data_IF_600537297345
#
_entry.id   IF_600537297345
#
_cell.length_a   1.000
_cell.length_b   1.000
_cell.length_c   1.000
_cell.angle_alpha   90.00
_cell.angle_beta   90.00
_cell.angle_gamma   90.00
#
_symmetry.space_group_name_H-M   'P 1'
#
loop_
_entity.id
_entity.type
_entity.pdbx_description
1 polymer ?
#
# COMPACT_ATOMS: atom_id res chain seq x y z
N UNK A 1 37.35 -0.96 -6.00
CA UNK A 1 37.07 -0.86 -5.37
C UNK A 1 36.63 -0.31 -4.28
N UNK A 2 36.52 0.11 -4.22
CA UNK A 2 36.72 0.53 -3.40
C UNK A 2 35.80 0.27 -2.63
N UNK A 3 36.16 -0.31 -2.08
CA UNK A 3 35.87 -0.52 -1.42
C UNK A 3 35.06 0.61 -0.55
N UNK A 4 34.84 0.91 -0.80
CA UNK A 4 33.59 2.37 -0.31
C UNK A 4 33.52 2.01 1.00
N UNK A 5 33.38 1.22 1.72
CA UNK A 5 32.33 1.45 3.05
C UNK A 5 33.52 0.21 3.83
N UNK A 6 34.56 -0.11 3.78
CA UNK A 6 35.45 -0.68 4.45
C UNK A 6 35.22 -1.25 5.61
N UNK A 7 34.33 -0.28 6.38
CA UNK A 7 34.04 -1.30 7.93
C UNK A 7 33.10 -1.70 7.80
N UNK A 8 32.11 -1.79 7.13
CA UNK A 8 31.03 -2.40 6.83
C UNK A 8 29.99 -2.33 8.20
N UNK A 9 30.28 -1.10 8.81
CA UNK A 9 29.22 -1.62 10.07
C UNK A 9 28.30 0.27 9.29
N UNK A 10 28.93 0.89 8.76
CA UNK A 10 27.78 1.83 7.74
C UNK A 10 26.63 0.90 7.48
N UNK A 11 25.81 1.72 7.44
CA UNK A 11 24.36 1.54 6.80
C UNK A 11 24.99 1.55 4.89
N UNK A 12 24.06 0.39 4.80
CA UNK A 12 23.45 0.74 3.33
C UNK A 12 22.05 0.63 2.79
N UNK A 13 22.10 1.41 2.08
CA UNK A 13 20.68 2.49 1.34
C UNK A 13 20.48 1.80 0.28
N UNK A 14 19.15 1.08 0.06
CA UNK A 14 18.25 0.59 -1.16
C UNK A 14 17.33 1.44 -1.29
N UNK A 15 16.99 2.06 -2.34
CA UNK A 15 15.75 2.86 -2.81
C UNK A 15 14.53 1.89 -3.45
N UNK A 16 13.65 1.88 -2.53
CA UNK A 16 12.73 0.52 -3.18
C UNK A 16 11.02 1.41 -3.32
N UNK A 17 11.40 3.04 -3.59
CA UNK A 17 10.05 2.79 -4.45
C UNK A 17 9.56 2.48 -5.58
N UNK A 18 10.69 2.08 -6.37
CA UNK A 18 9.86 1.27 -7.77
C UNK A 18 9.33 -0.24 -7.31
N UNK A 19 9.95 -0.82 -6.37
CA UNK A 19 9.58 -2.05 -5.89
C UNK A 19 8.24 -1.52 -4.98
N UNK A 20 8.30 -0.62 -4.65
CA UNK A 20 6.98 -0.28 -3.98
C UNK A 20 5.50 -0.34 -5.09
N UNK A 21 5.87 0.50 -5.76
CA UNK A 21 4.60 0.45 -7.13
C UNK A 21 4.48 -0.51 -7.47
N UNK A 22 5.67 -1.52 -8.06
CA UNK A 22 5.05 -2.98 -8.21
C UNK A 22 4.20 -3.43 -7.17
N UNK A 23 4.93 -3.75 -6.06
CA UNK A 23 4.20 -4.15 -5.19
C UNK A 23 2.50 -4.13 -5.15
N UNK A 24 1.86 -2.63 -4.81
CA UNK A 24 0.83 -2.63 -4.78
C UNK A 24 -0.60 -3.10 -5.60
N UNK A 25 0.47 -2.58 -7.11
CA UNK A 25 -0.04 -3.45 -8.07
C UNK A 25 -0.63 -4.97 -8.19
N UNK A 26 0.78 -5.70 -7.39
CA UNK A 26 0.48 -6.93 -7.87
C UNK A 26 -0.17 -7.07 -6.27
N UNK A 27 -0.39 -6.90 -5.07
CA UNK A 27 -0.82 -7.38 -4.09
C UNK A 27 -2.12 -6.70 -3.34
N UNK A 28 -2.21 -5.31 -3.69
CA UNK A 28 -3.51 -4.59 -3.75
C UNK A 28 -4.41 -4.31 -4.52
N UNK A 29 -4.31 -4.68 -6.26
CA UNK A 29 -5.37 -4.02 -7.34
C UNK A 29 -5.89 -5.26 -7.25
N UNK A 30 -7.50 -4.95 -7.45
CA UNK A 30 -8.62 -6.31 -7.83
C UNK A 30 -8.90 -6.26 -5.91
N UNK A 31 -8.20 -5.84 -4.84
CA UNK A 31 -9.15 -6.15 -3.94
C UNK A 31 -10.20 -5.43 -3.73
N UNK A 32 -10.95 -6.95 -2.84
CA UNK A 32 -12.60 -6.60 -3.35
C UNK A 32 -13.26 -6.65 -2.13
N UNK A 33 -14.71 -6.30 -1.73
CA UNK A 33 -15.94 -6.92 -0.78
C UNK A 33 -17.06 -6.89 -1.52
N UNK A 34 -17.54 -7.83 -1.44
CA UNK A 34 -18.80 -8.70 -1.72
C UNK A 34 -19.89 -8.62 -0.72
N UNK A 35 -20.89 -8.32 -1.01
CA UNK A 35 -22.36 -8.63 0.05
C UNK A 35 -23.32 -8.85 -1.31
N UNK A 36 -24.70 -8.68 -0.64
CA UNK A 36 -25.93 -9.10 -1.11
C UNK A 36 -26.51 -7.86 -1.69
N UNK A 37 -26.14 -6.68 -1.40
CA UNK A 37 -26.24 -5.59 -1.96
C UNK A 37 -25.19 -4.74 -2.80
N UNK A 38 -23.97 -4.95 -2.77
CA UNK A 38 -22.83 -4.38 -3.68
C UNK A 38 -21.33 -4.91 -3.69
N UNK A 39 -20.89 -4.73 -4.49
CA UNK A 39 -19.21 -5.07 -4.94
C UNK A 39 -18.40 -3.88 -5.43
N UNK A 40 -17.47 -3.84 -4.21
CA UNK A 40 -16.42 -2.64 -4.05
C UNK A 40 -14.90 -3.39 -4.52
N UNK A 41 -14.70 -2.93 -6.08
CA UNK A 41 -13.17 -3.57 -6.17
C UNK A 41 -12.50 -2.36 -6.71
N UNK A 42 -11.02 -2.78 -5.91
CA UNK A 42 -10.11 -1.38 -6.18
C UNK A 42 -9.43 -1.78 -7.70
N UNK A 43 -9.60 -1.19 -8.44
CA UNK A 43 -9.46 -0.96 -10.06
C UNK A 43 -7.85 -0.61 -10.60
N UNK A 44 -7.51 0.44 -9.47
CA UNK A 44 -6.15 1.06 -10.57
C UNK A 44 -5.42 1.47 -8.84
N UNK A 45 -4.45 1.04 -8.80
CA UNK A 45 -3.05 2.07 -7.90
C UNK A 45 -2.80 3.27 -8.88
N UNK A 46 -3.44 4.61 -8.61
CA UNK A 46 -3.14 5.78 -8.91
C UNK A 46 -1.53 6.06 -8.89
N UNK A 47 -1.35 6.32 -7.82
CA UNK A 47 -0.07 6.99 -7.15
C UNK A 47 0.17 6.45 -5.72
N UNK A 48 2.20 6.41 -5.99
CA UNK A 48 2.60 5.93 -5.17
C UNK A 48 3.71 6.43 -4.90
N UNK A 49 3.65 7.38 -4.15
CA UNK A 49 4.36 8.53 -4.33
C UNK A 49 5.47 8.86 -3.14
N UNK A 50 6.60 9.70 -2.91
CA UNK A 50 7.48 9.89 -1.84
C UNK A 50 8.74 8.98 -0.97
N UNK A 51 8.72 8.74 -0.39
CA UNK A 51 10.42 7.87 -0.27
C UNK A 51 10.05 6.80 0.63
N UNK A 52 11.02 5.43 -0.17
CA UNK A 52 10.80 3.88 0.47
C UNK A 52 12.40 3.51 0.38
N UNK A 53 12.76 3.07 1.65
CA UNK A 53 14.00 3.00 1.49
C UNK A 53 14.85 1.62 2.42
N UNK A 54 15.36 0.46 2.32
CA UNK A 54 15.11 -0.55 3.31
C UNK A 54 16.66 -0.12 3.62
N UNK A 55 17.76 -0.13 4.51
CA UNK A 55 19.36 -0.08 4.58
C UNK A 55 19.55 -1.18 5.91
N UNK A 56 20.64 -0.97 6.01
CA UNK A 56 21.45 -1.89 6.61
C UNK A 56 22.54 -0.70 7.88
N UNK A 57 22.12 -1.32 9.02
CA UNK A 57 22.88 -0.74 10.40
C UNK A 57 23.20 -1.34 11.14
N UNK A 58 24.89 -1.58 11.58
CA UNK A 58 24.96 -2.43 12.74
C UNK A 58 24.76 -3.95 12.65
N UNK A 59 24.30 -4.46 11.36
CA UNK A 59 23.70 -5.60 11.17
C UNK A 59 22.24 -5.82 11.09
N UNK A 60 21.69 -5.03 11.02
CA UNK A 60 20.20 -4.59 11.46
C UNK A 60 19.52 -3.97 10.36
N UNK A 61 18.80 -4.86 9.82
CA UNK A 61 17.86 -4.41 8.27
C UNK A 61 16.63 -3.53 8.99
N UNK A 62 16.30 -2.36 8.21
CA UNK A 62 15.68 -1.82 8.85
C UNK A 62 15.03 -0.86 7.48
N UNK A 63 13.62 -0.52 7.89
CA UNK A 63 12.99 0.23 6.73
C UNK A 63 12.76 1.71 7.05
N UNK A 64 12.30 2.41 6.18
CA UNK A 64 12.12 3.82 6.32
C UNK A 64 11.23 4.24 4.95
N UNK A 65 10.33 4.45 5.38
CA UNK A 65 9.05 4.97 4.21
C UNK A 65 8.59 6.09 4.77
N UNK A 66 7.83 7.03 3.76
CA UNK A 66 7.10 7.67 3.89
C UNK A 66 6.47 8.46 2.27
N UNK A 67 5.03 7.58 2.59
CA UNK A 67 4.36 7.61 1.43
C UNK A 67 3.35 8.06 1.09
N UNK A 68 2.90 8.69 0.20
CA UNK A 68 1.32 8.88 -0.34
C UNK A 68 0.51 7.99 -1.08
N UNK A 69 -0.45 6.90 -0.73
CA UNK A 69 -0.78 6.10 -1.51
C UNK A 69 -2.22 6.61 -2.17
N UNK A 70 -2.80 6.49 -3.11
CA UNK A 70 -3.96 6.85 -4.26
C UNK A 70 -4.67 5.31 -4.66
N UNK A 71 -5.77 5.49 -4.47
CA UNK A 71 -6.25 4.10 -5.11
C UNK A 71 -7.84 4.56 -5.97
N UNK A 72 -8.26 3.59 -7.08
CA UNK A 72 -9.19 3.98 -7.75
C UNK A 72 -10.35 2.72 -7.21
N UNK A 73 -11.71 3.02 -6.81
CA UNK A 73 -12.79 1.56 -7.02
C UNK A 73 -13.68 1.76 -7.84
N UNK A 74 -14.18 0.51 -7.93
CA UNK A 74 -15.56 0.79 -9.15
C UNK A 74 -16.55 0.24 -7.71
N UNK A 75 -17.49 0.68 -7.65
CA UNK A 75 -18.44 0.18 -6.55
C UNK A 75 -19.93 -0.40 -7.73
N UNK A 76 -20.75 -1.69 -7.48
CA UNK A 76 -21.40 -2.33 -8.40
C UNK A 76 -22.42 -2.07 -7.49
N UNK A 77 -23.54 -1.56 -7.72
CA UNK A 77 -24.85 -1.89 -6.96
C UNK A 77 -25.46 -3.29 -7.49
N UNK A 78 -26.28 -4.28 -6.54
CA UNK A 78 -26.57 -5.49 -6.99
C UNK A 78 -28.76 -5.47 -7.31
N UNK A 79 -28.98 -4.78 -6.24
CA UNK A 79 -29.94 -5.17 -6.27
C UNK A 79 -30.77 -3.84 -6.96
N UNK A 80 -30.79 -3.09 -8.47
CA UNK A 80 -31.44 -2.19 -9.03
C UNK A 80 -31.34 -3.22 -10.28
N UNK A 81 -32.27 -3.06 -10.87
CA UNK A 81 -33.14 -3.58 -12.38
C UNK A 81 -32.06 -2.85 -13.72
N UNK A 82 -32.31 -1.55 -13.31
CA UNK A 82 -31.17 -1.35 -14.46
C UNK A 82 -29.53 -0.91 -14.48
N UNK A 83 -29.14 -1.60 -14.87
CA UNK A 83 -27.56 -2.25 -14.50
C UNK A 83 -26.76 -0.55 -15.34
N UNK A 84 -27.15 -0.39 -16.08
CA UNK A 84 -26.51 1.01 -16.80
C UNK A 84 -25.71 1.77 -15.66
N UNK A 85 -27.44 2.19 -14.71
CA UNK A 85 -26.85 2.84 -13.57
C UNK A 85 -26.37 2.30 -12.28
N UNK A 86 -26.00 0.93 -12.26
CA UNK A 86 -25.66 0.32 -11.05
C UNK A 86 -23.91 0.66 -10.89
N UNK A 87 -23.01 1.00 -11.12
CA UNK A 87 -22.15 1.21 -10.60
C UNK A 87 -21.37 2.73 -10.84
N UNK A 88 -20.40 2.90 -9.64
CA UNK A 88 -20.17 4.38 -9.81
C UNK A 88 -18.82 4.06 -9.38
N UNK A 89 -17.52 5.21 -9.41
CA UNK A 89 -16.06 5.32 -9.13
C UNK A 89 -16.32 6.05 -7.91
N UNK A 90 -15.04 5.09 -6.88
CA UNK A 90 -15.04 6.10 -5.70
C UNK A 90 -13.54 5.88 -5.74
N UNK A 91 -12.58 6.49 -4.88
CA UNK A 91 -11.29 6.52 -4.27
C UNK A 91 -10.78 6.78 -3.19
N UNK A 92 -9.39 6.20 -2.99
CA UNK A 92 -9.30 6.62 -1.83
C UNK A 92 -7.81 6.56 -1.48
N UNK A 93 -7.76 7.88 -0.58
CA UNK A 93 -6.42 8.46 -0.60
C UNK A 93 -5.68 8.39 0.77
N UNK A 94 -4.47 7.82 0.73
CA UNK A 94 -3.93 6.98 2.10
C UNK A 94 -2.75 8.56 2.14
N UNK A 95 -2.82 9.47 2.73
CA UNK A 95 -1.91 10.58 2.30
C UNK A 95 -0.41 10.77 3.43
N UNK A 96 -0.67 9.65 4.65
CA UNK A 96 0.83 9.39 5.21
C UNK A 96 0.63 7.70 5.94
N UNK A 97 1.80 6.91 4.75
CA UNK A 97 1.62 5.64 5.01
C UNK A 97 3.19 5.83 5.32
N UNK A 98 3.50 5.49 6.46
CA UNK A 98 4.82 5.75 7.17
C UNK A 98 5.23 4.84 8.14
N UNK A 99 6.23 4.18 8.19
CA UNK A 99 7.13 3.01 8.55
C UNK A 99 6.48 3.12 10.05
N UNK A 100 6.51 3.38 11.09
CA UNK A 100 6.61 3.44 12.51
C UNK A 100 4.70 4.04 12.70
N UNK A 101 3.83 4.00 11.97
CA UNK A 101 2.76 3.93 12.36
C UNK A 101 2.13 2.75 12.97
N UNK A 102 1.28 2.90 13.57
CA UNK A 102 0.39 2.20 14.30
C UNK A 102 -1.03 1.66 13.53
N UNK A 103 -1.47 0.39 13.81
CA UNK A 103 -2.35 -0.22 12.97
C UNK A 103 -3.34 1.18 13.06
N UNK A 104 -4.17 1.72 13.74
CA UNK A 104 -5.18 2.48 14.13
C UNK A 104 -4.75 3.70 13.87
N UNK A 105 -3.55 4.19 13.44
CA UNK A 105 -3.13 5.84 12.76
C UNK A 105 -3.21 5.64 11.45
N UNK A 106 -3.57 4.75 10.84
CA UNK A 106 -3.69 5.25 9.08
C UNK A 106 -5.24 5.71 9.10
N UNK A 107 -5.23 6.62 8.33
CA UNK A 107 -6.18 7.63 7.90
C UNK A 107 -6.23 7.67 6.09
N UNK A 108 -7.66 7.12 6.33
CA UNK A 108 -8.06 6.84 4.53
C UNK A 108 -9.09 7.84 4.42
N UNK A 109 -8.66 8.61 3.32
CA UNK A 109 -9.75 9.44 2.87
C UNK A 109 -10.18 9.07 1.68
N UNK A 110 -11.74 9.04 1.49
CA UNK A 110 -12.60 8.51 0.87
C UNK A 110 -13.46 9.07 0.13
N UNK A 111 -13.58 9.33 -1.40
CA UNK A 111 -14.32 10.20 -2.23
C UNK A 111 -15.23 9.27 -2.60
N UNK A 112 -16.56 10.29 -2.69
CA UNK A 112 -17.28 8.82 -3.53
C UNK A 112 -18.72 9.79 -3.36
N UNK A 113 -19.46 9.58 -4.35
CA UNK A 113 -20.64 10.49 -4.30
C UNK A 113 -22.02 9.67 -3.29
N UNK A 114 -21.59 8.58 -3.25
CA UNK A 114 -22.63 7.42 -2.49
C UNK A 114 -21.73 6.24 -1.87
N UNK A 115 -22.51 5.99 -1.13
CA UNK A 115 -21.58 4.49 0.13
C UNK A 115 -20.34 4.84 0.78
N UNK A 116 -19.91 5.83 0.67
CA UNK A 116 -19.39 6.36 1.49
C UNK A 116 -18.65 5.70 2.67
N UNK A 117 -19.80 5.41 3.62
CA UNK A 117 -19.94 5.13 4.80
C UNK A 117 -19.58 3.94 4.88
N UNK A 118 -20.28 2.87 3.66
CA UNK A 118 -19.89 1.50 3.76
C UNK A 118 -18.85 1.76 3.39
N UNK A 119 -18.54 2.31 2.12
CA UNK A 119 -16.08 1.88 1.45
C UNK A 119 -15.88 1.66 3.07
N UNK A 120 -16.19 2.81 3.70
CA UNK A 120 -15.24 3.50 5.08
C UNK A 120 -15.03 1.73 6.08
N UNK A 121 -16.80 1.28 6.33
CA UNK A 121 -17.04 0.14 7.38
C UNK A 121 -16.60 -1.09 6.31
N UNK A 122 -16.40 -1.58 5.39
CA UNK A 122 -16.03 -2.80 4.55
C UNK A 122 -15.38 -2.91 3.78
N UNK A 123 -14.86 -1.96 3.71
CA UNK A 123 -13.99 -2.13 2.25
C UNK A 123 -12.58 -1.66 2.76
N UNK A 124 -12.24 -0.70 3.50
CA UNK A 124 -11.27 0.13 4.18
C UNK A 124 -10.41 -1.04 4.80
N UNK A 125 -11.64 -1.84 5.42
CA UNK A 125 -11.07 -2.80 6.80
C UNK A 125 -9.97 -3.79 5.67
N UNK A 126 -10.45 -4.49 4.65
CA UNK A 126 -9.63 -5.52 3.93
C UNK A 126 -8.43 -4.54 3.19
N UNK A 127 -8.73 -3.71 2.72
CA UNK A 127 -7.55 -2.90 1.82
C UNK A 127 -6.45 -2.58 3.41
N UNK A 128 -6.78 -2.53 4.05
CA UNK A 128 -5.56 -2.37 5.84
C UNK A 128 -5.23 -3.55 5.78
N UNK A 129 -5.54 -4.23 6.00
CA UNK A 129 -4.81 -5.78 6.14
C UNK A 129 -3.83 -6.07 4.83
N UNK A 130 -4.49 -5.48 3.82
CA UNK A 130 -3.00 -5.81 2.89
C UNK A 130 -2.11 -4.76 2.40
N UNK A 131 -1.83 -3.89 3.38
CA UNK A 131 -1.07 -2.69 3.56
C UNK A 131 -0.62 -3.13 4.72
N UNK A 132 -1.28 -3.25 5.26
CA UNK A 132 -0.18 -3.92 7.25
C UNK A 132 1.03 -5.13 6.66
N UNK A 133 0.89 -5.75 5.51
CA UNK A 133 1.59 -6.98 5.15
C UNK A 133 3.05 -6.24 4.44
N UNK A 134 3.20 -4.93 4.28
CA UNK A 134 3.61 -4.17 2.87
C UNK A 134 5.21 -4.27 4.11
N UNK A 135 5.19 -3.69 5.34
CA UNK A 135 6.23 -3.43 5.52
C UNK A 135 7.18 -4.99 6.06
N UNK A 136 6.48 -5.76 6.03
CA UNK A 136 7.42 -7.41 6.43
C UNK A 136 7.40 -7.86 4.95
N UNK A 137 6.83 -7.67 3.90
CA UNK A 137 7.23 -8.04 2.70
C UNK A 137 8.55 -7.40 2.24
N UNK A 138 8.23 -5.70 3.16
CA UNK A 138 9.23 -5.00 2.10
C UNK A 138 10.87 -5.78 2.43
N UNK A 139 10.88 -5.68 4.39
CA UNK A 139 12.04 -5.84 4.23
C UNK A 139 12.62 -7.50 3.94
N UNK A 140 11.57 -8.71 3.97
CA UNK A 140 11.93 -9.71 3.26
C UNK A 140 12.77 -9.79 2.01
N UNK A 141 12.31 -9.17 1.01
CA UNK A 141 12.21 -8.84 0.00
C UNK A 141 13.90 -8.39 -0.26
N UNK A 142 14.26 -7.79 0.45
CA UNK A 142 15.45 -6.55 0.31
C UNK A 142 16.35 -6.99 1.66
N UNK A 143 15.77 -7.99 2.21
CA UNK A 143 17.15 -8.18 3.22
C UNK A 143 18.32 -8.72 2.76
N UNK A 144 18.23 -9.93 1.84
CA UNK A 144 19.48 -10.55 1.55
C UNK A 144 20.28 -9.34 0.51
N UNK A 145 19.75 -8.15 0.07
CA UNK A 145 20.34 -7.45 -1.32
C UNK A 145 21.24 -6.43 0.14
N UNK A 146 20.89 -6.08 1.36
CA UNK A 146 21.68 -4.99 2.07
C UNK A 146 22.17 -6.06 3.05
N UNK A 147 22.35 -6.99 3.26
CA UNK A 147 22.87 -7.77 4.47
C UNK A 147 24.11 -8.58 3.19
N UNK A 148 23.87 -8.98 2.22
CA UNK A 148 24.68 -9.70 1.47
C UNK A 148 25.80 -8.93 1.48
N UNK A 149 25.91 -7.57 1.30
CA UNK A 149 27.15 -6.67 0.90
C UNK A 149 27.87 -6.79 2.09
N UNK A 150 27.84 -7.41 3.26
CA UNK A 150 28.91 -7.64 4.22
C UNK A 150 29.95 -8.72 3.78
#
# INVERSE_FOLDING_TARGET
>A
MVVHNPNNWHWIDKNCLPWSKDYFRDNVLETEFENDEYKIVLTSVDSVSGDCDVTQRKGKVLCIYDMKLQFSLSVDLKAEEDEDKNSFKASISVPEFVHDQEEDEYVFEISADDKKAEIRKYFVPVLKLKLMKFQNDLIESHAKDVQHAT
#
